data_IF_581956776785
#
_entry.id   IF_581956776785
#
_cell.length_a   1.000
_cell.length_b   1.000
_cell.length_c   1.000
_cell.angle_alpha   90.00
_cell.angle_beta   90.00
_cell.angle_gamma   90.00
#
_symmetry.space_group_name_H-M   'P 1'
#
loop_
_entity.id
_entity.type
_entity.pdbx_description
1 polymer ?
#
# COMPACT_ATOMS: atom_id res chain seq x y z
N UNK A 1 -23.91 -9.24 -12.95
CA UNK A 1 -22.76 -9.50 -12.93
C UNK A 1 -21.59 -9.16 -13.69
N UNK A 2 -20.69 -8.15 -14.29
CA UNK A 2 -20.12 -7.58 -15.12
C UNK A 2 -19.03 -8.28 -15.08
N UNK A 3 -18.80 -9.41 -16.17
CA UNK A 3 -17.53 -10.33 -16.32
C UNK A 3 -15.95 -9.80 -15.50
N UNK A 4 -15.42 -10.60 -14.87
CA UNK A 4 -14.70 -10.04 -13.75
C UNK A 4 -13.17 -9.63 -14.79
N UNK A 5 -13.04 -9.82 -16.12
CA UNK A 5 -12.03 -9.06 -16.76
C UNK A 5 -12.36 -7.78 -17.58
N UNK A 6 -13.75 -7.44 -17.53
CA UNK A 6 -13.75 -6.41 -18.40
C UNK A 6 -14.15 -5.65 -16.86
N UNK A 7 -14.15 -5.61 -15.60
CA UNK A 7 -13.95 -4.65 -14.99
C UNK A 7 -13.01 -4.55 -14.83
N UNK A 8 -11.92 -5.39 -14.31
CA UNK A 8 -10.44 -4.94 -14.29
C UNK A 8 -10.05 -4.03 -15.71
N UNK A 9 -10.42 -4.45 -16.87
CA UNK A 9 -9.75 -3.20 -17.93
C UNK A 9 -10.62 -2.11 -17.66
N UNK A 10 -11.87 -1.60 -17.24
CA UNK A 10 -12.52 -0.40 -17.18
C UNK A 10 -12.14 0.27 -15.93
N UNK A 11 -11.20 -0.61 -14.81
CA UNK A 11 -11.10 0.22 -13.96
C UNK A 11 -9.43 0.39 -14.11
N UNK A 12 -9.05 0.12 -15.17
CA UNK A 12 -7.86 0.37 -15.96
C UNK A 12 -6.58 -0.33 -15.06
N UNK A 13 -6.93 -1.25 -14.34
CA UNK A 13 -6.34 -2.71 -13.64
C UNK A 13 -5.56 -3.45 -14.38
N UNK A 14 -5.83 -3.56 -16.00
CA UNK A 14 -5.14 -4.64 -16.87
C UNK A 14 -4.13 -4.35 -17.96
N UNK A 15 -3.35 -4.46 -17.77
CA UNK A 15 -2.01 -3.57 -18.49
C UNK A 15 -1.71 -4.11 -19.83
N UNK A 16 -0.76 -5.80 -19.69
CA UNK A 16 -0.91 -6.50 -20.17
C UNK A 16 -1.04 -8.37 -19.88
N UNK A 17 -1.28 -9.26 -20.65
CA UNK A 17 -1.51 -10.15 -20.83
C UNK A 17 -1.18 -11.64 -21.26
N UNK A 18 -0.83 -12.43 -21.61
CA UNK A 18 -0.56 -13.77 -22.57
C UNK A 18 -1.57 -13.81 -23.44
N UNK A 19 -2.34 -13.27 -23.76
CA UNK A 19 -3.14 -13.28 -24.48
C UNK A 19 -4.93 -13.22 -23.95
N UNK A 20 -5.36 -11.85 -24.31
CA UNK A 20 -6.66 -11.49 -24.10
C UNK A 20 -7.41 -12.35 -24.24
N UNK A 21 -7.96 -13.02 -25.16
CA UNK A 21 -9.14 -14.16 -25.53
C UNK A 21 -8.53 -15.58 -24.68
N UNK A 22 -7.65 -15.79 -24.66
CA UNK A 22 -7.44 -16.80 -24.19
C UNK A 22 -7.43 -17.27 -22.83
N UNK A 23 -7.41 -15.65 -22.06
CA UNK A 23 -7.30 -15.75 -20.95
C UNK A 23 -8.94 -15.72 -20.48
N UNK A 24 -9.70 -14.86 -21.33
CA UNK A 24 -11.39 -14.68 -20.93
C UNK A 24 -11.94 -16.34 -21.20
N UNK A 25 -11.80 -17.13 -22.00
CA UNK A 25 -11.74 -18.43 -22.29
C UNK A 25 -11.68 -19.05 -21.20
N UNK A 26 -10.62 -18.61 -20.64
CA UNK A 26 -9.91 -19.57 -19.48
C UNK A 26 -10.72 -19.02 -18.03
N UNK A 27 -11.01 -17.79 -17.81
CA UNK A 27 -11.81 -17.48 -16.84
C UNK A 27 -13.33 -17.75 -16.89
N UNK A 28 -13.69 -17.74 -17.85
CA UNK A 28 -14.86 -18.33 -18.26
C UNK A 28 -15.42 -20.07 -17.86
N UNK A 29 -14.28 -20.58 -17.75
CA UNK A 29 -14.09 -22.22 -17.62
C UNK A 29 -14.28 -23.00 -16.25
N UNK A 30 -14.68 -22.21 -15.52
CA UNK A 30 -15.10 -21.98 -13.81
C UNK A 30 -13.89 -21.42 -13.07
N UNK A 31 -14.13 -21.61 -11.92
CA UNK A 31 -13.30 -21.15 -10.61
C UNK A 31 -11.91 -21.85 -10.47
N UNK A 32 -11.19 -20.96 -11.18
CA UNK A 32 -9.56 -21.15 -11.29
C UNK A 32 -8.30 -20.77 -9.66
N UNK A 33 -7.77 -21.67 -9.68
CA UNK A 33 -6.16 -21.18 -8.98
C UNK A 33 -5.64 -20.50 -9.58
N UNK A 34 -5.35 -18.70 -8.60
CA UNK A 34 -4.32 -18.03 -9.87
C UNK A 34 -3.59 -17.56 -8.15
N UNK A 35 -1.91 -17.22 -8.05
CA UNK A 35 -1.36 -16.45 -7.45
C UNK A 35 -0.91 -15.34 -7.26
N UNK A 36 -0.83 -14.55 -6.84
CA UNK A 36 0.24 -12.91 -6.00
C UNK A 36 1.33 -13.59 -5.58
N UNK A 37 2.75 -12.90 -5.11
CA UNK A 37 3.64 -13.06 -5.01
C UNK A 37 3.88 -11.66 -4.10
N UNK A 38 4.10 -11.84 -3.14
CA UNK A 38 5.08 -10.74 -1.99
C UNK A 38 6.07 -11.07 -1.50
N UNK A 39 7.10 -10.41 -1.49
CA UNK A 39 8.53 -10.26 -1.27
C UNK A 39 8.47 -9.75 0.20
N UNK A 40 9.14 -10.17 1.63
CA UNK A 40 9.28 -9.42 2.26
C UNK A 40 10.89 -8.82 2.40
N UNK A 41 10.57 -7.65 2.15
CA UNK A 41 11.43 -6.35 2.10
C UNK A 41 11.59 -5.36 2.87
N UNK A 42 10.60 -5.09 3.75
CA UNK A 42 10.46 -4.65 5.46
C UNK A 42 9.45 -5.26 6.26
N UNK A 43 9.56 -5.02 7.36
CA UNK A 43 8.54 -5.69 8.16
C UNK A 43 6.96 -5.23 7.83
N UNK A 44 6.23 -4.02 7.23
CA UNK A 44 5.68 -3.98 6.28
C UNK A 44 5.19 -4.35 5.11
N UNK A 45 4.02 -4.44 4.76
CA UNK A 45 3.38 -3.75 3.30
C UNK A 45 3.01 -2.18 3.27
N UNK A 46 3.33 -1.85 2.18
CA UNK A 46 2.89 -0.40 2.15
C UNK A 46 2.16 -0.38 0.76
N UNK A 47 1.25 0.97 0.60
CA UNK A 47 0.79 1.23 -0.80
C UNK A 47 1.01 0.32 -1.85
N UNK A 48 2.38 0.96 -2.52
CA UNK A 48 2.88 -0.17 -3.93
C UNK A 48 1.99 -1.54 -3.86
N UNK A 49 2.21 -2.12 -2.41
CA UNK A 49 1.64 -3.16 -2.51
C UNK A 49 0.03 -3.80 -2.71
N UNK A 50 -0.63 -2.63 -2.14
CA UNK A 50 -2.26 -2.64 -1.97
C UNK A 50 -2.77 -3.02 -3.57
N UNK A 51 -2.53 -2.29 -4.53
CA UNK A 51 -3.15 -2.59 -5.51
C UNK A 51 -2.89 -4.06 -6.21
N UNK A 52 -2.31 -5.12 -5.51
CA UNK A 52 -2.05 -6.39 -5.70
C UNK A 52 -3.02 -7.29 -5.14
N UNK A 53 -2.94 -6.51 -3.66
CA UNK A 53 -3.91 -7.40 -2.93
C UNK A 53 -5.13 -7.54 -3.01
N UNK A 54 -5.64 -5.99 -3.73
CA UNK A 54 -6.89 -5.64 -3.92
C UNK A 54 -7.53 -6.07 -5.30
N UNK A 55 -6.32 -6.20 -6.03
CA UNK A 55 -6.50 -6.99 -7.43
C UNK A 55 -6.84 -8.39 -7.00
N UNK A 56 -6.06 -9.28 -6.57
CA UNK A 56 -6.25 -10.56 -5.91
C UNK A 56 -7.93 -10.93 -5.38
N UNK A 57 -8.45 -10.16 -4.33
CA UNK A 57 -9.76 -9.77 -3.43
C UNK A 57 -10.82 -9.89 -4.70
N UNK A 58 -10.57 -8.82 -5.95
CA UNK A 58 -11.47 -8.81 -6.59
C UNK A 58 -11.66 -10.01 -7.24
N UNK A 59 -10.61 -11.36 -7.65
CA UNK A 59 -10.57 -11.87 -8.45
C UNK A 59 -11.08 -13.01 -7.56
N UNK A 60 -10.67 -13.21 -6.32
CA UNK A 60 -11.63 -13.81 -5.28
C UNK A 60 -12.87 -13.37 -5.09
N UNK A 61 -13.19 -12.43 -5.15
CA UNK A 61 -15.24 -12.11 -5.12
C UNK A 61 -15.92 -12.80 -6.05
N UNK A 62 -15.36 -12.59 -7.49
CA UNK A 62 -15.36 -13.32 -9.02
C UNK A 62 -15.35 -15.10 -8.89
N UNK A 63 -15.41 -15.60 -7.63
CA UNK A 63 -15.44 -16.80 -7.53
C UNK A 63 -13.90 -17.47 -7.94
N UNK A 64 -12.73 -17.16 -8.11
CA UNK A 64 -11.51 -17.83 -8.13
C UNK A 64 -10.48 -17.77 -6.77
N UNK A 65 -10.00 -19.10 -6.46
CA UNK A 65 -9.14 -19.28 -5.82
C UNK A 65 -7.43 -18.48 -5.49
N UNK A 66 -7.40 -17.82 -4.61
CA UNK A 66 -5.95 -16.91 -4.13
C UNK A 66 -5.21 -18.18 -3.75
N UNK A 67 -4.10 -18.11 -4.62
CA UNK A 67 -2.79 -18.49 -3.78
C UNK A 67 -1.79 -17.05 -2.81
N UNK A 68 -2.05 -17.02 -2.01
CA UNK A 68 -1.07 -15.75 -1.40
C UNK A 68 0.27 -16.15 -1.10
N UNK A 69 1.05 -15.85 -2.45
CA UNK A 69 2.52 -16.31 -1.85
C UNK A 69 3.07 -15.43 -0.82
N UNK A 70 3.65 -15.76 -0.20
CA UNK A 70 4.93 -15.01 0.68
C UNK A 70 6.11 -15.02 0.50
N UNK A 71 7.14 -14.75 -0.17
CA UNK A 71 8.14 -15.17 -0.51
C UNK A 71 9.06 -15.44 1.01
N UNK A 72 9.64 -16.33 1.30
CA UNK A 72 9.94 -16.20 2.27
C UNK A 72 11.91 -16.87 1.69
N UNK A 73 11.83 -17.51 0.25
CA UNK A 73 12.96 -17.51 -0.05
C UNK A 73 13.55 -16.64 -0.64
N UNK A 74 12.49 -16.36 -2.18
CA UNK A 74 12.75 -15.03 -2.75
C UNK A 74 12.89 -13.71 -2.52
N UNK A 75 12.62 -13.37 -0.87
CA UNK A 75 13.03 -12.47 -0.51
C UNK A 75 14.50 -12.63 0.34
N UNK A 76 15.09 -13.40 0.63
CA UNK A 76 16.49 -13.72 1.18
C UNK A 76 17.64 -13.47 -0.31
N UNK A 77 16.99 -13.71 -1.28
CA UNK A 77 17.64 -13.02 -2.79
C UNK A 77 17.78 -12.30 -3.47
N UNK A 78 16.23 -11.34 -3.32
CA UNK A 78 16.00 -10.46 -3.65
C UNK A 78 16.02 -9.67 -5.30
N UNK A 79 14.92 -9.37 -5.62
CA UNK A 79 14.41 -9.28 -7.40
C UNK A 79 15.39 -8.05 -7.60
N UNK A 80 16.38 -7.96 -8.57
CA UNK A 80 17.40 -6.77 -9.18
C UNK A 80 16.35 -5.62 -9.29
N UNK A 81 16.83 -4.82 -8.86
CA UNK A 81 15.96 -2.95 -8.60
C UNK A 81 17.25 -2.05 -9.91
N UNK A 82 17.08 -1.23 -10.50
CA UNK A 82 17.56 -0.26 -11.04
C UNK A 82 19.08 -0.07 -10.45
N UNK A 83 18.60 0.62 -8.94
CA UNK A 83 18.94 1.38 -8.32
C UNK A 83 19.88 0.58 -7.54
N UNK A 84 20.29 -0.18 -7.60
CA UNK A 84 21.56 -0.79 -6.87
C UNK A 84 21.06 -2.26 -6.37
N UNK A 85 22.28 -2.82 -5.93
CA UNK A 85 22.22 -4.49 -5.38
C UNK A 85 21.66 -4.09 -4.27
N UNK A 86 20.36 -5.19 -3.69
CA UNK A 86 19.88 -5.10 -2.57
C UNK A 86 20.66 -5.59 -1.34
N UNK A 87 20.75 -5.43 -0.22
CA UNK A 87 21.09 -5.44 1.21
C UNK A 87 20.05 -6.56 1.70
N UNK A 88 20.97 -7.87 1.97
CA UNK A 88 20.29 -9.11 2.15
C UNK A 88 20.16 -8.97 3.51
N UNK A 89 18.92 -9.32 4.06
CA UNK A 89 18.56 -9.46 5.46
C UNK A 89 19.03 -10.50 6.16
N UNK A 90 19.24 -11.08 7.14
CA UNK A 90 19.23 -12.54 8.10
C UNK A 90 18.50 -13.28 7.88
N UNK A 91 17.92 -14.38 7.93
CA UNK A 91 17.35 -15.02 7.50
C UNK A 91 15.87 -14.99 8.87
N UNK A 92 16.47 -15.12 9.80
CA UNK A 92 15.73 -14.49 11.59
C UNK A 92 14.95 -13.77 11.06
N UNK A 93 15.39 -12.64 10.55
CA UNK A 93 14.72 -10.68 9.84
C UNK A 93 13.62 -11.27 9.02
N UNK A 94 13.84 -12.10 8.31
CA UNK A 94 13.20 -12.10 6.84
C UNK A 94 11.92 -13.17 7.36
N UNK A 95 12.30 -14.23 8.16
CA UNK A 95 11.17 -14.75 8.74
C UNK A 95 10.10 -14.22 9.87
N UNK A 96 10.66 -13.10 10.12
CA UNK A 96 9.86 -12.10 11.21
C UNK A 96 9.08 -11.24 10.22
N UNK A 97 9.21 -11.07 9.50
CA UNK A 97 8.51 -10.14 8.19
C UNK A 97 7.59 -11.34 7.73
N UNK A 98 8.04 -12.40 7.26
CA UNK A 98 6.99 -12.86 6.30
C UNK A 98 6.09 -13.04 7.09
N UNK A 99 6.44 -13.04 9.12
CA UNK A 99 4.69 -13.76 9.53
C UNK A 99 4.36 -12.36 9.73
N UNK A 100 4.67 -11.51 9.82
CA UNK A 100 4.31 -10.20 9.76
C UNK A 100 3.42 -9.61 8.56
N UNK A 101 3.76 -9.43 7.42
CA UNK A 101 3.34 -9.54 5.79
C UNK A 101 2.04 -10.47 5.93
N UNK A 102 2.08 -11.64 6.57
CA UNK A 102 1.13 -12.86 6.53
C UNK A 102 -0.28 -12.19 7.09
N UNK A 103 0.51 -11.31 8.88
CA UNK A 103 -1.02 -10.90 9.22
C UNK A 103 -1.38 -9.81 8.73
N UNK A 104 -1.05 -9.18 7.46
CA UNK A 104 -1.48 -7.81 7.01
C UNK A 104 -2.29 -7.96 5.84
N UNK A 105 -2.03 -9.53 5.48
CA UNK A 105 -2.60 -9.86 4.06
C UNK A 105 -3.77 -10.39 4.56
N UNK A 106 -3.56 -11.21 5.17
CA UNK A 106 -4.96 -12.20 5.65
C UNK A 106 -6.24 -11.51 5.89
N UNK A 107 -6.12 -10.61 6.46
CA UNK A 107 -7.77 -9.74 6.88
C UNK A 107 -9.03 -9.00 5.51
N UNK A 108 -7.61 -9.12 4.30
CA UNK A 108 -8.14 -9.11 3.00
C UNK A 108 -9.07 -9.90 2.43
N UNK A 109 -8.89 -11.00 3.10
CA UNK A 109 -9.74 -12.18 2.86
C UNK A 109 -10.75 -13.52 2.72
N UNK A 110 -11.05 -14.04 1.83
CA UNK A 110 -11.83 -14.92 3.09
C UNK A 110 -10.94 -16.67 3.29
N UNK A 111 -10.77 -16.99 4.17
CA UNK A 111 -10.07 -18.31 4.03
C UNK A 111 -11.38 -19.71 4.46
N UNK A 112 -12.23 -19.14 4.50
CA UNK A 112 -13.21 -20.28 3.96
C UNK A 112 -14.12 -19.91 2.91
N UNK A 113 -15.22 -21.36 2.47
CA UNK A 113 -16.17 -21.51 1.53
C UNK A 113 -14.91 -22.16 0.56
N UNK A 114 -15.78 -21.74 -0.85
CA UNK A 114 -15.68 -22.78 -2.11
C UNK A 114 -14.55 -22.02 -2.77
N UNK A 115 -13.74 -20.99 -2.58
CA UNK A 115 -13.50 -20.23 -3.28
C UNK A 115 -11.78 -19.72 -2.22
N UNK A 116 -12.07 -19.91 -1.37
CA UNK A 116 -10.88 -19.86 -0.52
C UNK A 116 -9.80 -19.56 -0.27
N UNK A 117 -8.86 -18.65 0.33
CA UNK A 117 -7.67 -18.49 0.08
C UNK A 117 -7.10 -19.34 0.61
N UNK A 118 -5.80 -19.52 -0.34
CA UNK A 118 -4.78 -20.57 0.59
C UNK A 118 -3.12 -19.31 1.10
N UNK A 119 -2.64 -19.74 2.01
CA UNK A 119 -1.06 -18.58 2.40
C UNK A 119 -0.45 -19.77 2.09
N UNK A 120 0.57 -19.53 1.08
CA UNK A 120 1.59 -20.28 0.92
C UNK A 120 2.96 -19.78 1.13
N UNK A 121 3.83 -20.31 1.06
CA UNK A 121 5.87 -19.75 1.23
C UNK A 121 6.18 -20.77 0.53
N UNK A 122 6.91 -20.38 -0.59
CA UNK A 122 8.52 -20.34 -1.31
C UNK A 122 9.40 -21.25 -0.70
N UNK A 123 9.39 -21.16 0.76
CA UNK A 123 10.14 -21.95 1.42
C UNK A 123 10.37 -23.34 1.37
N UNK A 124 8.56 -23.79 1.04
CA UNK A 124 8.10 -25.30 1.29
C UNK A 124 9.01 -25.78 0.06
N UNK A 125 9.42 -25.22 -0.83
CA UNK A 125 9.67 -26.11 -1.84
C UNK A 125 11.40 -25.57 -2.31
N UNK A 126 11.85 -24.67 -2.18
CA UNK A 126 13.04 -24.50 -2.16
C UNK A 126 14.31 -24.69 -1.81
N UNK A 127 13.78 -24.47 0.13
CA UNK A 127 14.94 -25.28 1.34
C UNK A 127 15.14 -26.46 0.96
N UNK A 128 14.16 -27.61 0.99
CA UNK A 128 14.77 -28.46 0.49
C UNK A 128 15.57 -29.26 -1.04
N UNK A 129 15.27 -28.40 -2.01
CA UNK A 129 15.60 -28.52 -3.30
C UNK A 129 17.62 -28.42 -2.79
N UNK A 130 17.81 -29.55 -3.29
CA UNK A 130 19.72 -29.16 -3.76
C UNK A 130 19.96 -28.20 -5.03
N UNK A 131 21.31 -27.62 -4.39
CA UNK A 131 21.83 -26.68 -5.25
C UNK A 131 22.14 -27.39 -6.96
N UNK A 132 22.13 -29.06 -7.05
CA UNK A 132 22.55 -29.97 -8.28
C UNK A 132 21.18 -29.83 -8.93
N UNK A 133 19.96 -30.13 -8.07
CA UNK A 133 18.36 -30.35 -9.01
C UNK A 133 18.42 -28.84 -9.47
N UNK A 134 18.35 -27.90 -8.21
CA UNK A 134 17.90 -26.93 -9.21
C UNK A 134 18.66 -26.09 -10.23
N UNK A 135 20.15 -26.66 -10.28
CA UNK A 135 20.80 -26.46 -11.96
C UNK A 135 20.02 -26.93 -12.66
N UNK A 136 20.03 -28.51 -12.74
CA UNK A 136 19.46 -29.34 -13.57
C UNK A 136 18.03 -29.31 -14.22
N UNK A 137 17.09 -29.07 -13.06
CA UNK A 137 15.52 -29.04 -13.23
C UNK A 137 15.48 -27.64 -13.76
N UNK A 138 15.60 -26.81 -12.70
CA UNK A 138 14.86 -25.45 -13.24
C UNK A 138 16.49 -24.39 -14.28
N UNK A 139 17.61 -24.54 -13.42
CA UNK A 139 18.30 -23.64 -14.78
C UNK A 139 18.74 -24.10 -16.28
N UNK A 140 18.69 -25.23 -16.54
CA UNK A 140 18.89 -25.93 -17.82
C UNK A 140 17.99 -24.92 -18.57
N UNK A 141 16.79 -24.74 -18.10
CA UNK A 141 15.89 -24.24 -19.06
C UNK A 141 16.04 -22.43 -19.21
N UNK A 142 16.54 -22.08 -18.80
CA UNK A 142 17.27 -20.86 -18.87
C UNK A 142 18.84 -20.18 -19.61
N UNK A 143 18.21 -19.92 -20.61
CA UNK A 143 19.15 -19.36 -21.67
C UNK A 143 19.91 -18.00 -20.84
N UNK A 144 21.21 -18.04 -20.98
CA UNK A 144 21.88 -16.63 -20.08
C UNK A 144 21.93 -15.87 -21.09
N UNK A 145 21.68 -15.98 -22.39
CA UNK A 145 21.39 -14.53 -23.60
C UNK A 145 20.09 -14.14 -23.33
N UNK A 146 19.04 -14.73 -22.74
CA UNK A 146 17.66 -14.51 -23.15
C UNK A 146 17.34 -13.62 -21.64
N UNK A 147 18.60 -13.97 -20.37
CA UNK A 147 18.26 -13.08 -18.96
C UNK A 147 18.79 -12.04 -19.29
N UNK A 148 19.95 -11.99 -19.75
CA UNK A 148 21.22 -10.59 -20.23
C UNK A 148 20.11 -9.75 -21.10
N UNK A 149 19.54 -10.30 -22.06
CA UNK A 149 18.36 -9.35 -22.67
C UNK A 149 17.30 -8.80 -21.89
N UNK A 150 17.15 -8.54 -20.82
CA UNK A 150 16.14 -8.21 -20.02
C UNK A 150 16.43 -6.87 -19.73
N UNK A 151 15.60 -5.60 -19.98
CA UNK A 151 16.05 -4.20 -19.25
C UNK A 151 16.36 -4.29 -18.27
N UNK A 152 15.81 -4.56 -16.66
CA UNK A 152 16.44 -4.26 -15.79
C UNK A 152 18.09 -4.59 -14.97
N UNK A 153 17.92 -6.43 -16.02
CA UNK A 153 19.14 -6.90 -16.10
C UNK A 153 20.14 -5.77 -17.15
N UNK A 154 19.77 -5.58 -18.14
CA UNK A 154 20.96 -4.89 -18.92
C UNK A 154 21.48 -3.95 -18.39
N UNK A 155 20.06 -3.35 -17.93
CA UNK A 155 21.16 -1.31 -16.92
C UNK A 155 21.67 -2.27 -15.93
N UNK A 156 21.54 -2.77 -15.30
CA UNK A 156 22.35 -3.19 -14.49
C UNK A 156 24.03 -4.17 -14.34
N UNK A 157 23.83 -4.59 -15.87
CA UNK A 157 25.29 -5.04 -16.36
C UNK A 157 26.35 -4.10 -16.12
N UNK A 158 26.06 -2.87 -16.36
CA UNK A 158 27.34 -1.46 -16.78
C UNK A 158 27.64 -1.25 -15.19
N UNK A 159 27.03 -1.70 -14.20
CA UNK A 159 26.75 -1.44 -12.67
C UNK A 159 26.83 -2.28 -11.57
N UNK A 160 27.05 -3.72 -12.59
CA UNK A 160 27.62 -4.54 -11.74
C UNK A 160 26.10 -5.18 -11.34
N UNK A 161 25.91 -6.88 -11.51
CA UNK A 161 24.54 -7.21 -10.88
C UNK A 161 25.44 -9.04 -10.10
N UNK A 162 25.27 -9.59 -9.00
CA UNK A 162 25.57 -10.80 -8.64
C UNK A 162 24.94 -11.76 -9.11
N UNK A 163 25.34 -13.28 -9.19
CA UNK A 163 24.80 -14.14 -9.50
C UNK A 163 23.43 -14.49 -8.75
N UNK A 164 23.30 -14.02 -6.69
CA UNK A 164 22.39 -13.91 -6.85
C UNK A 164 21.10 -13.80 -7.21
N UNK A 165 21.14 -12.04 -7.70
CA UNK A 165 20.37 -11.27 -7.86
C UNK A 165 19.74 -11.85 -9.54
N UNK A 166 20.55 -12.10 -10.16
CA UNK A 166 20.50 -12.75 -11.25
C UNK A 166 19.81 -13.85 -11.63
N UNK A 167 19.88 -15.04 -10.12
CA UNK A 167 19.13 -16.56 -10.23
C UNK A 167 17.57 -16.07 -9.86
N UNK A 168 17.42 -15.10 -9.00
CA UNK A 168 16.15 -14.89 -8.12
C UNK A 168 14.77 -14.81 -9.79
N UNK A 169 15.23 -14.20 -11.23
CA UNK A 169 13.55 -15.14 -11.88
C UNK A 169 13.46 -16.45 -12.25
N UNK A 170 15.06 -17.72 -11.79
CA UNK A 170 14.42 -18.81 -11.73
C UNK A 170 13.45 -19.10 -10.54
N UNK A 171 13.91 -18.94 -9.67
CA UNK A 171 12.84 -18.62 -8.62
C UNK A 171 11.73 -18.71 -8.20
N UNK A 172 11.29 -17.04 -9.10
CA UNK A 172 10.15 -17.18 -9.18
C UNK A 172 9.57 -17.74 -10.16
N UNK A 173 10.29 -18.12 -11.24
CA UNK A 173 9.34 -19.44 -12.40
C UNK A 173 9.23 -20.63 -11.93
N UNK A 174 10.03 -20.64 -10.82
CA UNK A 174 10.00 -22.49 -9.94
C UNK A 174 8.91 -22.15 -9.10
N UNK A 175 8.83 -21.12 -8.35
CA UNK A 175 7.38 -21.02 -8.03
C UNK A 175 6.28 -21.04 -8.89
N UNK A 176 6.08 -20.40 -9.53
CA UNK A 176 4.83 -20.59 -10.75
C UNK A 176 4.49 -22.20 -10.67
N UNK A 177 5.66 -22.86 -11.04
CA UNK A 177 5.85 -24.85 -11.58
C UNK A 177 5.24 -25.25 -10.53
N UNK A 178 5.84 -25.11 -9.17
CA UNK A 178 5.53 -25.89 -7.72
C UNK A 178 3.81 -25.55 -7.44
N UNK A 179 3.56 -24.05 -7.77
CA UNK A 179 1.97 -23.70 -7.46
C UNK A 179 0.89 -24.28 -8.38
N UNK A 180 1.41 -24.50 -9.73
CA UNK A 180 0.90 -25.12 -11.24
C UNK A 180 0.58 -26.57 -10.83
N UNK A 181 1.69 -27.47 -10.25
CA UNK A 181 1.90 -28.74 -9.77
C UNK A 181 0.83 -29.12 -8.54
N UNK A 182 1.35 -28.07 -7.35
CA UNK A 182 1.04 -28.64 -6.26
C UNK A 182 -0.66 -28.76 -5.85
N UNK A 183 -0.98 -28.03 -6.84
CA UNK A 183 -2.47 -26.19 -6.36
C UNK A 183 -3.48 -26.28 -7.21
N UNK A 184 -2.86 -26.61 -9.27
CA UNK A 184 -3.53 -26.83 -10.39
C UNK A 184 -3.28 -25.33 -10.41
N UNK A 185 -2.41 -24.18 -9.92
CA UNK A 185 -2.29 -22.89 -10.55
C UNK A 185 -2.20 -22.72 -11.74
N UNK A 186 -3.06 -21.77 -12.15
CA UNK A 186 -2.71 -21.71 -13.87
C UNK A 186 -2.95 -20.26 -14.52
N UNK A 187 -3.37 -19.19 -12.89
CA UNK A 187 -3.03 -17.75 -13.56
C UNK A 187 -1.63 -16.98 -12.78
N UNK A 188 -0.61 -16.61 -12.80
CA UNK A 188 -0.25 -15.58 -12.13
C UNK A 188 -0.62 -13.86 -12.44
N UNK A 189 -0.60 -13.06 -11.59
CA UNK A 189 -0.54 -12.01 -11.87
C UNK A 189 0.35 -10.65 -10.86
N UNK A 190 0.92 -9.46 -11.30
CA UNK A 190 1.68 -8.88 -10.55
C UNK A 190 1.59 -7.40 -10.97
N UNK A 191 2.45 -6.36 -10.56
CA UNK A 191 2.99 -5.42 -10.96
C UNK A 191 4.10 -5.42 -12.54
N UNK A 192 3.21 -4.35 -12.91
CA UNK A 192 4.04 -4.38 -14.76
C UNK A 192 5.77 -4.56 -14.78
N UNK A 193 6.28 -4.02 -13.43
CA UNK A 193 7.73 -4.00 -13.38
C UNK A 193 8.00 -5.57 -13.40
N UNK A 194 6.89 -6.75 -12.58
CA UNK A 194 7.12 -8.22 -12.67
C UNK A 194 6.77 -8.59 -13.89
N UNK A 195 6.58 -7.92 -15.14
CA UNK A 195 5.96 -8.47 -16.42
C UNK A 195 7.23 -9.91 -17.15
N UNK A 196 8.69 -9.32 -17.01
CA UNK A 196 9.46 -10.27 -17.84
C UNK A 196 9.82 -11.30 -16.39
N UNK A 197 9.63 -11.08 -15.19
CA UNK A 197 9.70 -12.32 -14.34
C UNK A 197 8.71 -13.50 -14.25
N UNK A 198 7.21 -12.57 -14.08
CA UNK A 198 6.12 -13.36 -14.89
C UNK A 198 5.82 -14.56 -16.05
N UNK A 199 6.23 -13.94 -17.33
CA UNK A 199 6.53 -14.57 -18.66
C UNK A 199 7.34 -15.49 -18.52
N UNK A 200 8.80 -15.32 -17.48
CA UNK A 200 9.86 -16.28 -17.89
C UNK A 200 8.97 -17.85 -16.98
N UNK A 201 7.87 -17.47 -15.83
CA UNK A 201 7.34 -18.49 -15.38
C UNK A 201 6.13 -19.43 -16.32
N UNK A 202 6.01 -18.53 -16.98
CA UNK A 202 5.22 -19.22 -18.23
C UNK A 202 5.81 -19.78 -18.76
N UNK A 203 6.53 -19.62 -19.56
CA UNK A 203 7.62 -20.21 -20.72
C UNK A 203 8.44 -21.35 -19.48
N UNK A 204 8.83 -21.70 -18.57
CA UNK A 204 9.34 -22.19 -18.27
C UNK A 204 8.27 -23.74 -17.92
N UNK A 205 7.16 -23.23 -17.52
CA UNK A 205 6.09 -24.03 -17.25
C UNK A 205 6.17 -25.08 -18.60
N UNK A 206 5.64 -24.28 -19.67
CA UNK A 206 5.74 -24.74 -20.72
C UNK A 206 6.64 -25.58 -21.32
N UNK A 207 7.99 -25.05 -21.40
CA UNK A 207 9.29 -26.23 -21.74
C UNK A 207 9.13 -27.69 -20.75
N UNK A 208 8.75 -27.45 -19.75
CA UNK A 208 8.49 -28.49 -18.72
C UNK A 208 7.70 -29.28 -19.13
N UNK A 209 6.53 -29.15 -20.09
CA UNK A 209 5.51 -29.66 -21.20
C UNK A 209 4.19 -29.72 -19.84
N UNK A 210 3.73 -29.24 -18.79
CA UNK A 210 2.84 -29.23 -17.63
C UNK A 210 2.04 -28.20 -18.50
N UNK A 211 1.58 -27.74 -19.63
CA UNK A 211 0.68 -26.90 -20.16
C UNK A 211 0.91 -25.78 -20.43
N UNK A 212 -0.47 -24.96 -20.90
CA UNK A 212 -0.21 -23.45 -20.60
C UNK A 212 -1.05 -23.18 -19.54
N UNK A 213 -0.10 -21.92 -19.12
CA UNK A 213 -0.92 -21.12 -17.89
C UNK A 213 -0.82 -20.18 -18.39
N UNK A 214 -1.40 -18.98 -17.54
CA UNK A 214 -2.02 -17.44 -18.08
C UNK A 214 -1.21 -16.41 -16.95
N UNK A 215 -0.87 -14.93 -17.65
CA UNK A 215 -0.39 -14.36 -17.01
C UNK A 215 -1.23 -12.72 -17.11
N UNK A 216 -1.46 -12.32 -16.29
CA UNK A 216 -1.12 -10.59 -16.55
C UNK A 216 -1.02 -9.60 -15.80
N UNK A 217 -0.26 -8.73 -15.78
CA UNK A 217 0.29 -7.28 -14.86
C UNK A 217 -1.15 -6.55 -15.13
N UNK A 218 -0.58 -5.50 -14.03
CA UNK A 218 -1.55 -4.27 -13.40
C UNK A 218 -0.64 -2.89 -13.72
N UNK A 219 -1.06 -1.82 -13.87
CA UNK A 219 -0.24 -1.26 -14.12
C UNK A 219 0.49 -0.39 -12.54
N UNK A 220 1.50 0.12 -12.68
CA UNK A 220 2.58 0.93 -11.86
C UNK A 220 1.52 2.00 -11.61
N UNK A 221 1.38 2.13 -10.67
CA UNK A 221 0.64 3.47 -9.91
C UNK A 221 1.54 4.39 -9.84
N UNK A 222 0.86 5.88 -10.98
CA UNK A 222 1.07 6.76 -10.73
C UNK A 222 1.00 8.19 -10.26
N UNK A 223 1.34 9.35 -10.59
CA UNK A 223 0.87 10.68 -9.98
C UNK A 223 0.89 11.15 -11.31
N UNK A 224 -0.16 12.70 -11.00
CA UNK A 224 -0.54 13.06 -12.64
C UNK A 224 0.64 14.13 -12.11
N UNK A 225 1.81 14.15 -11.17
CA UNK A 225 2.46 15.27 -11.20
C UNK A 225 4.22 15.16 -11.74
N UNK A 226 3.60 13.48 -11.65
CA UNK A 226 5.21 12.68 -11.95
C UNK A 226 6.00 12.11 -10.78
N UNK A 227 5.19 12.16 -9.88
CA UNK A 227 6.27 11.98 -8.77
C UNK A 227 5.71 10.67 -8.11
N UNK A 228 6.62 9.71 -7.66
CA UNK A 228 6.68 8.73 -7.00
C UNK A 228 5.78 8.31 -6.38
N UNK A 229 4.07 7.43 -6.41
CA UNK A 229 2.85 6.85 -6.37
C UNK A 229 3.41 6.20 -4.73
N UNK A 230 2.67 6.49 -3.43
CA UNK A 230 2.70 6.05 -2.19
C UNK A 230 3.94 6.33 -1.55
N UNK A 231 4.83 7.24 -1.73
CA UNK A 231 5.99 8.11 -1.36
C UNK A 231 5.50 9.53 -0.45
N UNK A 232 5.36 10.06 0.19
CA UNK A 232 5.70 10.95 0.60
C UNK A 232 7.31 12.18 0.84
N UNK A 233 7.57 12.84 1.47
CA UNK A 233 8.43 13.75 1.89
C UNK A 233 9.43 12.54 2.86
N UNK A 234 8.53 12.42 3.61
CA UNK A 234 8.70 11.14 5.05
C UNK A 234 8.93 9.81 4.73
N UNK A 235 9.03 9.16 3.35
CA UNK A 235 8.98 8.01 2.66
C UNK A 235 7.73 7.09 2.40
N UNK A 236 7.71 6.00 2.48
CA UNK A 236 6.54 5.13 2.28
C UNK A 236 5.34 5.39 3.33
N UNK A 237 4.26 4.86 2.73
CA UNK A 237 3.02 4.77 3.27
C UNK A 237 2.77 3.37 3.85
N UNK A 238 3.21 3.41 4.86
CA UNK A 238 3.28 1.77 5.17
C UNK A 238 1.71 1.80 5.55
N UNK A 239 1.12 -0.12 5.61
CA UNK A 239 0.23 -0.31 6.16
C UNK A 239 -0.09 -0.65 8.26
N UNK A 240 1.29 -0.89 8.41
CA UNK A 240 1.11 -0.79 9.68
C UNK A 240 1.02 0.23 10.87
N UNK A 241 0.18 0.28 11.30
CA UNK A 241 -0.04 1.87 12.23
C UNK A 241 0.82 2.10 13.05
N UNK A 242 1.78 1.51 13.43
CA UNK A 242 3.12 1.91 14.30
C UNK A 242 4.11 2.60 13.27
N UNK A 243 4.11 2.45 11.89
CA UNK A 243 5.03 3.30 10.66
C UNK A 243 4.53 4.14 10.24
N UNK A 244 3.27 3.85 10.03
CA UNK A 244 2.38 5.24 9.06
C UNK A 244 1.22 5.50 10.07
N UNK A 245 0.84 5.73 10.63
CA UNK A 245 -0.31 6.07 11.88
C UNK A 245 -1.64 6.67 10.95
N UNK A 246 -2.90 5.67 11.43
CA UNK A 246 -4.16 5.76 10.77
C UNK A 246 -4.15 6.86 10.30
N UNK A 247 -4.19 8.30 10.87
CA UNK A 247 -4.21 9.56 10.83
C UNK A 247 -3.91 10.24 8.98
N UNK A 248 -2.22 9.83 9.38
CA UNK A 248 -1.17 10.17 8.34
C UNK A 248 -2.04 9.36 7.01
N UNK A 249 -2.02 7.65 7.67
CA UNK A 249 -2.64 6.91 6.57
C UNK A 249 -3.98 7.72 5.22
N UNK A 250 -4.84 8.22 6.39
CA UNK A 250 -6.34 8.63 5.78
C UNK A 250 -5.92 10.17 5.23
N UNK A 251 -5.27 11.09 5.45
CA UNK A 251 -4.31 12.04 5.22
C UNK A 251 -3.65 12.18 3.91
N UNK A 252 -3.22 11.19 3.75
CA UNK A 252 -2.69 11.12 2.34
C UNK A 252 -3.67 10.92 1.29
N UNK A 253 -4.76 10.05 1.92
CA UNK A 253 -5.80 9.56 0.26
C UNK A 253 -6.42 10.99 0.31
N UNK A 254 -6.86 11.15 1.06
CA UNK A 254 -7.35 12.52 1.76
C UNK A 254 -7.23 13.56 0.39
N UNK A 255 -5.41 14.14 0.78
CA UNK A 255 -4.59 14.74 -0.20
C UNK A 255 -4.69 14.27 -1.21
N UNK A 256 -5.18 13.52 -2.11
CA UNK A 256 -4.88 13.27 -3.57
C UNK A 256 -5.41 14.48 -4.31
N UNK A 257 -4.75 14.59 -5.31
CA UNK A 257 -4.75 15.31 -6.58
C UNK A 257 -6.49 15.11 -7.26
N UNK A 258 -6.90 15.84 -7.52
CA UNK A 258 -8.41 16.06 -8.35
C UNK A 258 -8.03 15.03 -9.56
N UNK A 259 -7.28 15.58 -10.26
CA UNK A 259 -6.55 14.28 -11.50
C UNK A 259 -6.07 13.12 -11.41
N UNK A 260 -6.09 12.82 -10.18
CA UNK A 260 -5.64 11.40 -9.76
C UNK A 260 -6.49 10.91 -8.96
N UNK A 261 -7.48 10.96 -7.79
CA UNK A 261 -8.60 10.66 -7.40
C UNK A 261 -9.26 9.87 -7.97
N UNK A 262 -10.10 9.73 -9.05
CA UNK A 262 -11.02 9.13 -9.68
C UNK A 262 -10.32 7.75 -10.35
N UNK A 263 -9.08 7.71 -10.60
CA UNK A 263 -8.13 6.80 -11.32
C UNK A 263 -7.76 5.78 -10.19
N UNK A 264 -7.55 6.28 -8.85
CA UNK A 264 -7.28 5.76 -8.02
C UNK A 264 -8.41 5.29 -7.06
N UNK A 265 -10.02 6.19 -6.79
CA UNK A 265 -10.78 4.94 -7.17
C UNK A 265 -11.08 3.68 -7.96
N UNK A 266 -10.67 4.25 -9.08
CA UNK A 266 -11.18 3.22 -9.79
C UNK A 266 -10.42 1.47 -9.55
N UNK A 267 -8.55 2.06 -8.78
CA UNK A 267 -7.62 0.84 -8.58
C UNK A 267 -8.50 0.44 -7.27
N UNK A 268 -8.37 1.12 -6.19
CA UNK A 268 -8.47 0.71 -4.39
C UNK A 268 -9.74 0.33 -4.04
N UNK A 269 -10.72 0.87 -4.96
CA UNK A 269 -11.87 1.33 -4.07
C UNK A 269 -12.86 0.04 -4.86
N UNK A 270 -13.62 -0.65 -4.28
CA UNK A 270 -14.71 -1.81 -4.40
C UNK A 270 -16.08 -1.69 -4.80
N UNK A 271 -16.27 0.24 -4.92
CA UNK A 271 -17.56 0.81 -5.69
C UNK A 271 -17.85 -0.12 -6.56
N UNK A 272 -19.13 0.16 -7.24
CA UNK A 272 -19.40 -0.10 -8.45
C UNK A 272 -19.34 0.68 -9.31
N UNK A 273 -19.48 0.28 -10.28
CA UNK A 273 -19.23 1.64 -11.68
C UNK A 273 -20.01 2.53 -11.62
N UNK A 274 -21.21 2.56 -10.82
CA UNK A 274 -22.51 3.26 -10.88
C UNK A 274 -22.10 4.31 -10.35
N UNK A 275 -22.05 4.15 -8.72
CA UNK A 275 -21.39 4.12 -7.69
C UNK A 275 -20.24 5.52 -8.27
N UNK A 276 -19.14 5.09 -8.92
CA UNK A 276 -17.74 5.50 -9.63
C UNK A 276 -18.06 6.88 -10.26
N UNK A 277 -19.25 6.44 -11.43
CA UNK A 277 -19.54 7.32 -12.15
C UNK A 277 -20.63 8.70 -11.20
N UNK A 278 -21.41 8.08 -10.42
CA UNK A 278 -22.13 9.48 -9.76
C UNK A 278 -20.55 10.09 -9.09
N UNK A 279 -19.89 9.79 -8.37
CA UNK A 279 -18.76 10.25 -7.63
C UNK A 279 -18.02 10.97 -8.76
N UNK A 280 -17.23 11.24 -10.13
CA UNK A 280 -16.91 11.17 -10.86
C UNK A 280 -18.07 12.67 -11.19
N UNK A 281 -19.11 12.77 -11.72
CA UNK A 281 -20.40 13.59 -12.20
C UNK A 281 -19.79 14.46 -10.58
N UNK A 282 -20.24 14.17 -9.69
CA UNK A 282 -20.44 15.12 -7.94
C UNK A 282 -18.88 15.94 -8.00
N UNK A 283 -17.60 15.32 -8.05
CA UNK A 283 -16.55 15.69 -8.12
C UNK A 283 -16.37 17.17 -9.33
N UNK A 284 -16.62 16.39 -10.73
CA UNK A 284 -16.80 17.67 -11.32
C UNK A 284 -17.75 18.80 -11.29
N UNK A 285 -18.77 18.86 -10.71
CA UNK A 285 -19.87 19.54 -10.40
C UNK A 285 -19.16 20.73 -9.08
N UNK A 286 -18.71 19.54 -8.00
CA UNK A 286 -18.59 20.24 -6.57
C UNK A 286 -17.42 20.45 -6.29
N UNK A 287 -15.90 20.34 -6.96
CA UNK A 287 -14.40 20.25 -6.83
C UNK A 287 -14.29 20.37 -5.16
N UNK A 288 -15.06 21.66 -4.75
CA UNK A 288 -14.60 22.15 -3.69
C UNK A 288 -15.19 21.21 -2.22
N UNK A 289 -16.05 20.47 -2.62
CA UNK A 289 -16.52 19.53 -2.12
C UNK A 289 -15.71 18.13 -1.22
N UNK A 290 -14.77 17.83 -2.28
CA UNK A 290 -13.56 17.12 -1.88
C UNK A 290 -14.23 15.34 -1.78
N UNK A 291 -15.57 15.22 -2.67
CA UNK A 291 -16.66 14.30 -2.30
C UNK A 291 -15.55 12.61 -2.45
N UNK A 292 -15.20 12.78 -3.99
CA UNK A 292 -13.89 11.96 -4.07
C UNK A 292 -13.18 11.50 -3.02
N UNK A 293 -12.08 12.30 -2.39
CA UNK A 293 -11.02 11.77 -1.90
C UNK A 293 -11.28 11.68 -0.40
N UNK A 294 -12.57 12.05 0.11
CA UNK A 294 -12.87 11.15 0.86
C UNK A 294 -13.73 10.64 1.03
N UNK A 295 -14.72 9.74 -0.03
CA UNK A 295 -14.90 7.96 -0.34
C UNK A 295 -13.56 7.39 0.42
N UNK A 296 -12.22 7.83 -1.38
CA UNK A 296 -11.70 6.96 -1.07
C UNK A 296 -10.79 6.89 0.27
N UNK A 297 -10.40 8.14 0.96
CA UNK A 297 -10.16 7.88 2.33
C UNK A 297 -10.80 6.91 3.24
N UNK A 298 -12.10 7.27 3.67
CA UNK A 298 -12.71 6.86 4.61
C UNK A 298 -13.04 4.89 3.95
N UNK A 299 -12.60 4.66 2.62
CA UNK A 299 -13.38 3.51 2.31
C UNK A 299 -11.65 2.40 2.32
N UNK A 300 -10.60 3.39 2.32
CA UNK A 300 -9.29 2.44 2.41
C UNK A 300 -8.78 2.60 4.08
N UNK A 301 -8.67 3.65 4.58
CA UNK A 301 -8.45 3.76 5.85
C UNK A 301 -9.33 2.65 6.58
N UNK A 302 -10.88 2.36 6.65
CA UNK A 302 -11.85 1.22 7.17
C UNK A 302 -11.08 0.19 6.95
N UNK A 303 -11.08 -0.16 5.47
CA UNK A 303 -10.33 -1.24 5.01
C UNK A 303 -8.53 -2.34 5.38
N UNK A 304 -7.96 -1.03 5.89
CA UNK A 304 -6.62 -1.35 6.14
C UNK A 304 -6.30 -1.20 8.10
N UNK A 305 -7.36 -0.30 8.73
CA UNK A 305 -6.98 -0.12 9.76
C UNK A 305 -8.62 -0.48 10.68
N UNK A 306 -9.57 -0.60 10.02
CA UNK A 306 -11.09 -0.91 10.88
C UNK A 306 -11.73 0.29 10.85
N UNK A 307 -12.98 0.34 11.25
CA UNK A 307 -14.14 1.22 11.08
C UNK A 307 -14.18 2.02 11.95
N UNK A 308 -14.02 1.46 13.20
CA UNK A 308 -13.68 2.09 14.46
C UNK A 308 -12.57 3.46 14.52
N UNK A 309 -11.86 3.11 14.05
CA UNK A 309 -10.03 3.89 13.80
C UNK A 309 -10.47 5.24 13.02
N UNK A 310 -10.89 4.48 11.42
CA UNK A 310 -11.44 5.28 10.74
C UNK A 310 -12.40 6.60 11.47
N UNK A 311 -13.27 6.27 12.19
CA UNK A 311 -14.15 7.44 12.52
C UNK A 311 -13.60 7.88 13.84
N UNK A 312 -12.50 7.83 14.74
CA UNK A 312 -12.04 8.65 15.21
C UNK A 312 -10.48 9.54 14.45
N UNK A 313 -10.00 8.89 13.44
CA UNK A 313 -9.40 9.54 12.55
C UNK A 313 -10.31 10.78 11.36
N UNK A 314 -11.34 10.14 11.34
CA UNK A 314 -12.37 11.75 10.72
C UNK A 314 -12.65 12.46 11.91
N UNK A 315 -13.03 12.64 12.71
CA UNK A 315 -13.36 13.11 14.07
C UNK A 315 -11.75 14.06 13.91
N UNK A 316 -10.96 13.59 14.23
CA UNK A 316 -9.38 14.34 14.81
C UNK A 316 -9.47 15.12 13.30
N UNK A 317 -9.63 14.65 12.33
CA UNK A 317 -9.24 15.68 11.36
C UNK A 317 -10.42 16.75 10.79
N UNK A 318 -11.79 16.54 11.98
CA UNK A 318 -12.74 17.51 11.83
C UNK A 318 -12.27 18.90 12.96
N UNK A 319 -11.83 18.00 14.11
CA UNK A 319 -11.92 18.31 15.10
C UNK A 319 -10.67 19.48 15.10
N UNK A 320 -9.64 19.34 14.91
CA UNK A 320 -8.28 20.00 14.31
C UNK A 320 -8.57 21.42 13.82
N UNK A 321 -9.73 21.33 13.10
CA UNK A 321 -10.21 22.74 12.26
C UNK A 321 -11.41 23.11 13.12
N UNK A 322 -11.51 22.88 14.19
CA UNK A 322 -12.69 23.51 14.77
C UNK A 322 -14.33 22.93 13.97
N UNK A 323 -14.37 21.69 13.68
CA UNK A 323 -15.50 21.59 13.53
C UNK A 323 -16.29 20.39 14.01
N UNK A 324 -15.32 19.44 15.16
CA UNK A 324 -15.82 18.61 15.88
C UNK A 324 -15.47 19.20 17.35
N UNK A 325 -16.14 18.09 18.56
CA UNK A 325 -15.17 18.73 19.82
C UNK A 325 -13.90 17.40 19.79
N UNK A 326 -12.90 18.12 20.32
CA UNK A 326 -11.38 17.64 21.07
C UNK A 326 -11.19 16.60 22.20
N UNK A 327 -12.28 16.95 22.72
CA UNK A 327 -12.52 15.84 24.22
C UNK A 327 -12.65 14.68 24.02
N UNK A 328 -13.62 14.24 22.94
CA UNK A 328 -13.62 12.76 22.19
C UNK A 328 -12.72 12.28 21.92
N UNK A 329 -11.54 12.66 21.26
CA UNK A 329 -10.89 11.64 20.54
C UNK A 329 -10.07 11.15 21.69
N UNK A 330 -9.54 9.46 21.09
CA UNK A 330 -8.54 8.66 21.67
C UNK A 330 -7.21 9.39 21.83
N UNK A 331 -6.53 9.63 23.46
CA UNK A 331 -5.60 10.22 23.45
C UNK A 331 -3.91 9.41 22.54
N UNK A 332 -4.41 8.75 21.50
CA UNK A 332 -3.28 8.18 20.71
C UNK A 332 -3.65 8.86 19.01
N UNK A 333 -5.00 8.69 18.91
CA UNK A 333 -5.01 9.40 17.55
C UNK A 333 -5.46 11.05 17.74
N UNK A 334 -5.35 11.57 18.94
CA UNK A 334 -5.13 13.19 19.51
C UNK A 334 -3.32 13.54 18.87
N UNK A 335 -2.65 12.45 19.71
CA UNK A 335 -1.32 12.95 19.85
C UNK A 335 -0.68 12.60 17.96
N UNK A 336 -1.21 11.46 17.46
CA UNK A 336 -0.83 11.30 16.11
C UNK A 336 -1.32 12.53 15.11
N UNK A 337 -2.20 12.94 15.47
CA UNK A 337 -3.26 13.82 14.41
C UNK A 337 -2.04 15.23 14.65
N UNK A 338 -1.66 15.32 15.64
CA UNK A 338 -0.73 16.92 16.39
C UNK A 338 0.63 16.56 15.70
N UNK A 339 1.35 14.99 15.73
CA UNK A 339 2.24 14.53 15.31
C UNK A 339 2.56 14.96 13.93
N UNK A 340 1.72 14.98 13.32
CA UNK A 340 1.39 15.17 11.70
C UNK A 340 1.24 16.77 11.27
N UNK A 341 0.58 17.74 12.63
CA UNK A 341 0.58 19.29 12.46
C UNK A 341 1.79 19.76 13.05
N UNK A 342 2.89 18.99 13.60
CA UNK A 342 4.16 19.68 13.79
C UNK A 342 4.48 20.37 15.50
N UNK A 343 3.88 18.71 16.27
CA UNK A 343 3.60 18.60 17.70
C UNK A 343 5.40 19.30 18.24
N UNK A 344 4.72 20.22 18.91
CA UNK A 344 5.68 20.96 19.91
C UNK A 344 6.19 20.05 21.50
N UNK A 345 6.95 19.95 21.84
CA UNK A 345 7.37 19.50 23.66
C UNK A 345 7.45 21.15 24.31
N UNK A 346 6.71 20.90 25.24
CA UNK A 346 6.56 22.55 26.69
C UNK A 346 6.79 21.62 27.73
N UNK A 347 8.14 22.18 28.55
CA UNK A 347 8.54 21.17 29.96
C UNK A 347 7.32 22.09 30.68
N UNK A 348 7.13 22.81 30.59
CA UNK A 348 6.28 24.03 31.90
C UNK A 348 5.28 24.95 30.78
N UNK A 349 3.57 24.63 31.80
CA UNK A 349 2.79 25.89 30.93
C UNK A 349 3.22 26.81 30.77
N UNK A 350 3.47 27.62 29.52
CA UNK A 350 3.94 28.97 29.45
C UNK A 350 2.51 30.02 29.61
N UNK A 351 2.51 31.24 29.43
CA UNK A 351 1.48 31.97 28.62
C UNK A 351 1.15 31.63 27.58
N UNK A 352 -0.08 32.34 27.32
CA UNK A 352 -0.34 31.96 26.39
C UNK A 352 0.19 32.34 24.78
N UNK A 353 0.74 33.60 24.86
CA UNK A 353 1.82 34.20 23.81
C UNK A 353 2.91 33.10 23.80
N UNK A 354 3.17 33.03 25.22
CA UNK A 354 4.98 31.96 25.12
C UNK A 354 4.33 30.68 23.99
N UNK A 355 3.46 30.11 24.61
CA UNK A 355 3.06 29.37 23.74
C UNK A 355 2.91 28.71 22.15
N UNK A 356 1.98 30.09 21.80
CA UNK A 356 2.46 30.33 20.46
C UNK A 356 3.95 30.39 19.61
N UNK A 357 4.54 31.00 20.31
CA UNK A 357 6.13 31.15 19.94
C UNK A 357 6.67 29.49 19.79
N UNK A 358 6.45 29.38 21.33
CA UNK A 358 7.56 27.81 21.75
C UNK A 358 6.45 26.86 20.51
N UNK A 359 5.93 26.73 20.01
CA UNK A 359 5.15 25.64 18.82
C UNK A 359 5.52 26.81 17.47
N UNK A 360 5.81 27.11 17.37
CA UNK A 360 6.76 28.05 15.82
C UNK A 360 5.98 28.45 15.44
N UNK A 361 4.12 28.55 15.99
CA UNK A 361 3.40 29.18 15.24
C UNK A 361 3.44 30.59 15.21
N UNK A 362 4.26 31.75 15.55
CA UNK A 362 4.09 32.59 15.26
C UNK A 362 6.08 33.15 15.65
N UNK A 363 6.63 34.02 14.71
CA UNK A 363 8.17 34.47 15.05
C UNK A 363 8.42 35.07 16.34
N UNK A 364 7.55 35.71 17.03
CA UNK A 364 7.82 35.89 18.26
C UNK A 364 6.70 36.55 19.29
N UNK A 365 7.08 36.87 20.68
CA UNK A 365 5.68 37.14 21.27
C UNK A 365 4.77 38.25 21.18
N UNK A 366 5.47 39.49 20.52
CA UNK A 366 4.78 40.55 20.29
C UNK A 366 3.96 40.21 18.90
N UNK A 367 4.49 39.69 17.79
CA UNK A 367 3.78 38.93 16.95
C UNK A 367 2.20 37.85 17.57
N UNK A 368 2.43 36.82 18.25
CA UNK A 368 1.44 36.21 18.90
C UNK A 368 0.46 37.00 20.06
N UNK A 369 1.02 38.29 21.01
CA UNK A 369 0.11 39.10 21.36
C UNK A 369 -0.98 39.76 20.26
N UNK A 370 -0.27 40.67 19.27
CA UNK A 370 -1.14 41.08 18.41
C UNK A 370 -2.16 40.21 17.20
N UNK A 371 -1.50 38.74 17.28
CA UNK A 371 -2.61 38.23 16.66
C UNK A 371 -3.67 37.62 17.41
N UNK A 372 -3.53 37.46 18.88
CA UNK A 372 -4.59 37.35 19.83
C UNK A 372 -5.31 38.39 19.56
N UNK A 373 -5.07 39.61 19.81
CA UNK A 373 -5.71 40.97 19.73
C UNK A 373 -6.64 41.14 18.30
N UNK A 374 -6.30 40.66 17.42
CA UNK A 374 -7.16 41.18 15.96
C UNK A 374 -8.19 39.79 15.63
N UNK A 375 -7.93 38.27 17.31
CA UNK A 375 -8.69 36.96 17.08
C UNK A 375 -8.54 35.80 16.34
N UNK A 376 -7.30 35.96 15.84
CA UNK A 376 -6.52 35.39 14.72
C UNK A 376 -5.67 33.35 15.58
N UNK A 377 -6.05 33.42 16.85
CA UNK A 377 -4.98 32.52 17.49
C UNK A 377 -5.86 32.09 18.70
N UNK A 378 -6.45 30.18 18.50
CA UNK A 378 -6.82 29.52 19.40
C UNK A 378 -6.42 28.61 19.70
N UNK A 379 -6.57 28.05 21.40
CA UNK A 379 -6.21 26.65 22.06
C UNK A 379 -7.18 26.25 22.43
N UNK A 380 -7.52 25.10 21.80
CA UNK A 380 -8.31 23.79 21.75
C UNK A 380 -9.71 24.31 21.22
N UNK A 381 -9.48 24.77 19.89
CA UNK A 381 -10.45 25.62 19.45
C UNK A 381 -11.75 26.93 19.78
N UNK A 382 -10.82 27.62 21.29
CA UNK A 382 -11.32 27.89 22.08
C UNK A 382 -10.42 29.55 21.84
N UNK A 383 -11.31 30.51 21.25
CA UNK A 383 -10.62 31.85 21.01
C UNK A 383 -9.74 32.57 22.02
N UNK A 384 -8.50 32.72 21.86
CA UNK A 384 -7.98 33.30 22.95
C UNK A 384 -8.21 34.82 22.87
N UNK A 385 -7.89 35.10 24.44
CA UNK A 385 -8.37 36.63 24.68
C UNK A 385 -7.26 37.50 25.01
N UNK A 386 -6.83 36.81 26.13
CA UNK A 386 -5.74 37.32 27.12
C UNK A 386 -3.83 36.74 26.61
N UNK A 387 -3.06 37.07 25.63
CA UNK A 387 -1.91 36.48 25.96
C UNK A 387 -0.93 36.82 26.64
N UNK A 388 -1.12 37.02 27.64
CA UNK A 388 -0.52 36.93 29.15
C UNK A 388 -0.79 36.41 30.34
N UNK A 389 -2.28 35.99 30.08
CA UNK A 389 -2.36 34.70 30.84
C UNK A 389 -1.89 33.23 30.98
N UNK A 390 -1.72 32.96 31.61
CA UNK A 390 -0.80 31.43 31.99
C UNK A 390 -1.87 30.02 31.83
N UNK A 391 -1.15 29.43 31.01
CA UNK A 391 -2.36 28.06 30.59
C UNK A 391 -2.33 27.49 32.21
N UNK A 392 -4.22 27.15 32.77
CA UNK A 392 -4.20 26.15 33.79
C UNK A 392 -4.38 24.35 33.21
N UNK A 393 -3.92 23.91 33.79
CA UNK A 393 -3.57 22.75 34.25
C UNK A 393 -5.11 21.60 33.17
N UNK A 394 -5.81 22.23 33.49
CA UNK A 394 -7.28 21.39 33.36
C UNK A 394 -7.81 21.57 32.19
N UNK A 395 -6.89 23.08 31.14
CA UNK A 395 -6.89 23.04 29.92
C UNK A 395 -5.93 21.90 29.07
N UNK A 396 -5.46 21.24 29.57
CA UNK A 396 -4.80 20.09 28.91
C UNK A 396 -6.08 18.88 28.46
N UNK A 397 -5.65 18.87 27.16
CA UNK A 397 -6.56 17.56 27.10
C UNK A 397 -6.01 16.04 27.30
N UNK A 398 -7.03 15.34 27.97
CA UNK A 398 -6.30 13.93 28.48
C UNK A 398 -4.72 14.16 29.59
N UNK A 399 -4.97 15.45 29.85
CA UNK A 399 -3.84 16.10 30.76
C UNK A 399 -2.56 16.29 30.26
N UNK A 400 -2.41 16.39 28.98
CA UNK A 400 -1.07 16.28 28.33
C UNK A 400 -1.22 16.80 26.98
N UNK A 401 -2.20 17.48 26.14
CA UNK A 401 -2.15 17.84 24.80
C UNK A 401 -2.91 19.39 24.64
N UNK A 402 -2.27 20.44 23.81
CA UNK A 402 -3.10 21.18 23.70
C UNK A 402 -3.31 21.60 22.31
N UNK A 403 -4.11 22.13 21.93
CA UNK A 403 -4.17 22.09 19.99
C UNK A 403 -4.22 23.49 19.75
N UNK A 404 -3.19 24.33 19.09
CA UNK A 404 -2.79 25.18 18.86
C UNK A 404 -3.07 25.66 17.58
N UNK A 405 -4.28 26.53 16.80
CA UNK A 405 -4.60 26.84 16.04
C UNK A 405 -4.37 28.37 15.53
N UNK A 406 -3.59 28.67 14.59
CA UNK A 406 -3.71 30.24 14.04
C UNK A 406 -4.28 30.47 12.55
N UNK A 407 -5.09 31.37 12.60
CA UNK A 407 -5.88 32.03 11.16
C UNK A 407 -6.86 32.31 11.62
#
# INVERSE_FOLDING_TARGET
MTHILDDLQWRGLLQDSTGLDDLRKHLDSGPINFYVGFDPTAASLHLGHLTQVLTARRLQLAGHRPLLLVGGATGQIGDPKEGGERTLNPPEVTAGWVTRIRGQVEPFFDFAGPNAATMVNNLDWTQPMGVVEFLRDVGKHFPINKMLARDVVRTRLETGISFTEFAYQLLQSHDYYELHVRHGCTLQFGGSDQWGNITAGVDYIRRRGAGPVHAFVTPLVTKADGTKFGKTEGGAIWLDAAMTSPYAFYQFWFNTDDRDVMRYLKYFSFRSHEELTALEEETQARPYARAAQRALAEELTTLVHGKDETAQVIMASQALFGRAALEDLSPATLGSALGEAGLATVDELPTYAGLFKEAGLTAGLGEARRAIAEGGLYVNNERVTDGDATVAPETLLHGRFLVLRKG
#
